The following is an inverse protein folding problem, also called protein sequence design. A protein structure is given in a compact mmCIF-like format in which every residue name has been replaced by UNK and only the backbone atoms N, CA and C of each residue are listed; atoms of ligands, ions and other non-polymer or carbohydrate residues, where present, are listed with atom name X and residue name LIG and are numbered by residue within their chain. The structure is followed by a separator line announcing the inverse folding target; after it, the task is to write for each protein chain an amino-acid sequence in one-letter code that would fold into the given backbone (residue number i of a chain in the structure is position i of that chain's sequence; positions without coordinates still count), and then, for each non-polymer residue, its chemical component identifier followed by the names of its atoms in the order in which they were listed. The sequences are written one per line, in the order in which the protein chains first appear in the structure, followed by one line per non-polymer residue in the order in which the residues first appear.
data_IF_381261000067
#
_entry.id   IF_381261000067
#
_cell.length_a   1.000
_cell.length_b   1.000
_cell.length_c   1.000
_cell.angle_alpha   90.00
_cell.angle_beta   90.00
_cell.angle_gamma   90.00
#
_symmetry.space_group_name_H-M   'P 1'
#
loop_
_entity.id
_entity.type
_entity.pdbx_description
1 polymer ?
#
# COMPACT_ATOMS: atom_id res chain seq x y z
N UNK A 1 14.72 24.04 17.00
CA UNK A 1 14.31 23.16 16.22
C UNK A 1 14.05 23.04 14.66
N UNK A 2 15.18 22.74 14.00
CA UNK A 2 14.88 23.17 12.61
C UNK A 2 13.84 23.11 11.90
N UNK A 3 13.17 23.80 10.84
CA UNK A 3 12.23 23.93 9.89
C UNK A 3 12.37 22.94 8.95
N UNK A 4 11.62 21.89 8.54
CA UNK A 4 11.43 21.01 7.79
C UNK A 4 11.85 21.56 6.61
N UNK A 5 13.02 21.86 4.93
CA UNK A 5 12.83 22.70 4.03
C UNK A 5 12.37 21.78 3.27
N UNK A 6 11.24 22.20 2.34
CA UNK A 6 11.12 21.41 1.09
C UNK A 6 11.81 21.29 0.10
N UNK A 7 11.99 20.13 -0.40
CA UNK A 7 12.62 19.91 -1.26
C UNK A 7 11.77 19.60 -2.78
N UNK A 8 12.52 19.89 -4.05
CA UNK A 8 11.99 20.08 -5.12
C UNK A 8 12.33 18.72 -5.99
N UNK A 9 11.91 18.19 -6.60
CA UNK A 9 12.36 16.86 -7.92
C UNK A 9 11.62 17.73 -8.74
N UNK A 10 12.79 17.73 -9.81
CA UNK A 10 12.18 18.00 -11.04
C UNK A 10 12.92 16.96 -11.95
N UNK A 11 11.50 16.65 -13.01
CA UNK A 11 11.53 15.26 -13.96
C UNK A 11 11.68 15.84 -15.07
N UNK A 12 12.60 15.33 -15.64
CA UNK A 12 13.09 15.18 -17.26
C UNK A 12 12.11 15.16 -18.25
N UNK A 13 11.00 16.65 -18.37
CA UNK A 13 10.32 16.54 -19.50
C UNK A 13 9.22 16.03 -18.74
N UNK A 14 8.73 16.32 -16.94
CA UNK A 14 7.65 15.40 -16.74
C UNK A 14 7.02 16.83 -15.62
N UNK A 15 7.57 17.52 -15.17
CA UNK A 15 7.18 18.44 -14.34
C UNK A 15 8.21 18.54 -12.85
N UNK A 16 7.19 18.93 -12.01
CA UNK A 16 8.10 18.68 -10.78
C UNK A 16 7.04 18.44 -9.47
N UNK A 17 8.15 18.07 -8.19
CA UNK A 17 7.08 17.26 -7.36
C UNK A 17 7.74 18.13 -6.00
N UNK A 18 7.03 18.86 -5.21
CA UNK A 18 7.73 19.04 -3.66
C UNK A 18 7.49 18.56 -2.51
N UNK A 19 7.98 17.71 -1.57
CA UNK A 19 7.90 17.12 -0.69
C UNK A 19 8.92 18.09 0.28
N UNK A 20 8.04 17.98 1.90
CA UNK A 20 8.87 18.11 2.96
C UNK A 20 9.18 16.69 3.46
N UNK A 21 10.63 16.84 3.78
CA UNK A 21 11.47 15.85 4.44
C UNK A 21 11.16 15.82 6.00
N UNK A 22 10.50 14.87 6.74
CA UNK A 22 10.76 14.75 7.94
C UNK A 22 11.87 14.25 8.55
N UNK A 23 12.12 14.56 10.16
CA UNK A 23 13.09 14.03 10.69
C UNK A 23 13.61 12.27 10.33
N UNK A 24 14.52 12.35 10.11
CA UNK A 24 15.35 11.61 9.25
C UNK A 24 15.52 10.37 10.47
N UNK A 25 15.36 9.02 10.51
CA UNK A 25 16.24 8.63 11.90
C UNK A 25 17.70 8.07 11.02
N UNK A 26 18.40 8.72 11.60
CA UNK A 26 20.40 9.08 11.10
C UNK A 26 20.73 7.89 10.59
N UNK A 27 21.00 8.17 9.21
CA UNK A 27 21.38 7.60 8.29
C UNK A 27 20.47 6.21 7.86
N UNK A 28 19.77 6.24 8.22
CA UNK A 28 18.14 5.50 8.08
C UNK A 28 17.24 5.52 6.90
N UNK A 29 16.76 6.44 7.62
CA UNK A 29 15.36 6.07 6.71
C UNK A 29 14.68 8.04 7.11
N UNK A 30 14.14 8.42 5.54
CA UNK A 30 13.76 9.65 5.80
C UNK A 30 12.04 9.26 5.44
N UNK A 31 11.07 10.18 6.03
CA UNK A 31 10.00 10.32 5.72
C UNK A 31 10.02 11.41 4.53
N UNK A 32 8.95 11.46 3.61
CA UNK A 32 8.50 12.21 2.65
C UNK A 32 7.16 12.65 2.81
N UNK A 33 6.76 13.71 2.96
CA UNK A 33 5.46 14.20 2.54
C UNK A 33 5.14 15.00 1.68
N UNK A 34 4.52 14.68 0.62
CA UNK A 34 3.93 15.28 -0.20
C UNK A 34 3.42 17.08 -0.30
N UNK A 35 3.82 17.96 -0.93
CA UNK A 35 2.72 19.08 -0.92
C UNK A 35 2.58 19.61 -1.59
N UNK A 36 2.53 19.51 -3.13
CA UNK A 36 1.96 19.87 -4.73
C UNK A 36 3.01 19.28 -6.07
N UNK A 37 2.53 19.39 -6.45
CA UNK A 37 3.36 18.98 -7.56
C UNK A 37 2.77 19.93 -9.27
N UNK A 38 3.33 20.54 -10.25
CA UNK A 38 3.04 21.13 -11.39
C UNK A 38 2.06 20.09 -12.64
N UNK A 39 1.30 19.01 -11.80
CA UNK A 39 0.37 18.17 -13.06
C UNK A 39 -0.45 18.00 -12.06
N UNK A 40 -0.95 18.89 -10.40
CA UNK A 40 -1.96 18.92 -9.83
C UNK A 40 -2.45 17.28 -8.92
N UNK A 41 -0.91 16.84 -9.02
CA UNK A 41 -1.25 15.63 -7.46
C UNK A 41 -1.54 16.65 -6.28
N UNK A 42 -2.39 16.30 -5.65
CA UNK A 42 -3.21 16.36 -4.39
C UNK A 42 -2.39 15.46 -3.16
N UNK A 43 -1.88 14.54 -3.25
CA UNK A 43 -1.85 13.35 -2.29
C UNK A 43 -0.47 12.51 -2.58
N UNK A 44 0.30 12.24 -1.62
CA UNK A 44 1.60 11.23 -1.94
C UNK A 44 1.95 10.79 -0.74
N UNK A 45 2.63 9.57 -1.05
CA UNK A 45 3.39 9.06 0.48
C UNK A 45 4.86 8.96 -0.21
N UNK A 46 6.17 9.05 0.59
CA UNK A 46 6.89 8.55 0.18
C UNK A 46 8.80 8.47 1.22
N UNK A 47 8.93 7.90 1.14
CA UNK A 47 9.77 7.11 1.84
C UNK A 47 11.59 7.45 1.04
N UNK A 48 12.75 7.76 1.52
CA UNK A 48 14.00 8.04 1.21
C UNK A 48 15.09 6.83 1.99
N UNK A 49 15.69 6.32 1.20
CA UNK A 49 17.15 5.26 2.20
C UNK A 49 17.85 5.30 1.16
N UNK A 50 19.23 4.45 1.44
CA UNK A 50 20.63 3.94 0.70
C UNK A 50 20.10 2.46 0.38
N UNK A 51 19.09 1.93 0.77
CA UNK A 51 18.75 0.55 0.45
C UNK A 51 19.06 0.33 -1.10
N UNK A 52 18.93 -0.38 -1.84
CA UNK A 52 19.59 -0.98 -3.25
C UNK A 52 17.66 -1.35 -3.32
N UNK A 53 17.36 -1.27 -4.89
CA UNK A 53 15.95 -1.65 -5.40
C UNK A 53 15.41 -3.05 -5.24
N UNK A 54 16.49 -4.10 -4.87
CA UNK A 54 16.72 -5.32 -4.90
C UNK A 54 16.96 -5.53 -3.43
N UNK A 55 16.72 -4.33 -2.37
CA UNK A 55 16.86 -5.16 -0.86
C UNK A 55 15.57 -5.28 -0.82
N UNK A 56 15.41 -6.26 -0.45
CA UNK A 56 13.43 -6.80 0.16
C UNK A 56 13.45 -7.18 1.80
N UNK A 57 12.44 -7.15 2.24
CA UNK A 57 12.45 -7.84 3.43
C UNK A 57 11.44 -9.43 2.42
N UNK A 58 12.06 -10.30 3.58
CA UNK A 58 11.26 -11.82 3.34
C UNK A 58 10.05 -11.78 3.66
N UNK A 59 8.97 -12.36 3.05
CA UNK A 59 7.51 -13.00 4.03
C UNK A 59 7.58 -13.16 5.54
N UNK A 60 8.98 -14.27 5.47
CA UNK A 60 8.78 -14.47 7.03
C UNK A 60 9.46 -13.22 7.79
N UNK A 61 10.28 -12.32 7.73
CA UNK A 61 10.33 -11.22 7.96
C UNK A 61 9.33 -10.03 8.44
N UNK A 62 8.74 -9.81 7.16
CA UNK A 62 7.11 -9.32 7.40
C UNK A 62 6.18 -9.91 8.30
N UNK A 63 5.85 -10.96 8.30
CA UNK A 63 5.09 -11.74 9.18
C UNK A 63 5.52 -12.13 10.69
N UNK A 64 6.72 -11.61 10.71
CA UNK A 64 7.31 -11.57 12.14
C UNK A 64 7.46 -10.12 13.02
N UNK A 65 6.89 -8.92 12.35
CA UNK A 65 6.69 -7.71 12.88
C UNK A 65 5.62 -7.57 13.65
N UNK A 66 5.74 -6.54 14.30
CA UNK A 66 4.49 -6.17 15.06
C UNK A 66 3.68 -5.70 14.40
N UNK A 67 2.51 -5.84 13.63
CA UNK A 67 1.46 -4.76 13.02
C UNK A 67 0.73 -4.31 13.66
N UNK A 68 0.83 -4.24 15.05
CA UNK A 68 0.30 -3.05 16.15
C UNK A 68 1.01 -1.81 15.80
N UNK A 69 2.12 -1.61 15.11
CA UNK A 69 2.56 -0.39 15.63
C UNK A 69 2.88 -0.06 13.90
N UNK A 70 1.71 -0.57 12.84
CA UNK A 70 1.49 0.49 11.81
C UNK A 70 0.27 0.76 11.64
N UNK A 71 0.30 2.46 11.21
CA UNK A 71 -0.58 3.32 10.86
C UNK A 71 -1.48 2.71 9.31
N UNK A 72 -2.53 3.31 9.42
CA UNK A 72 -2.92 3.49 7.78
C UNK A 72 -3.51 4.54 7.33
N UNK A 73 -2.73 5.02 6.90
CA UNK A 73 -3.33 6.67 6.07
C UNK A 73 -3.88 6.42 4.44
N UNK A 74 -4.57 7.17 3.94
CA UNK A 74 -5.48 6.89 2.75
C UNK A 74 -5.92 7.74 2.03
N UNK A 75 -6.21 7.54 1.19
CA UNK A 75 -7.28 8.91 0.00
C UNK A 75 -7.82 7.60 -1.15
N UNK A 76 -8.72 7.68 -1.38
CA UNK A 76 -9.10 6.90 -2.04
C UNK A 76 -10.19 7.89 -2.79
N UNK A 77 -10.28 7.85 -3.86
CA UNK A 77 -11.25 8.31 -5.08
C UNK A 77 -12.19 7.65 -5.46
N UNK A 78 -13.21 7.86 -5.12
CA UNK A 78 -14.50 6.90 -5.50
C UNK A 78 -15.87 7.71 -5.65
N UNK A 79 -16.61 6.71 -6.08
CA UNK A 79 -17.84 7.02 -6.57
C UNK A 79 -19.33 6.24 -6.14
N UNK A 80 -19.99 7.11 -5.69
CA UNK A 80 -21.34 6.83 -5.11
C UNK A 80 -22.49 7.58 -5.75
N UNK A 81 -23.17 6.43 -6.91
CA UNK A 81 -24.15 6.85 -7.45
C UNK A 81 -24.15 7.50 -8.57
N UNK A 82 -22.60 7.20 -9.37
CA UNK A 82 -22.29 8.28 -9.94
C UNK A 82 -21.81 9.67 -9.59
N UNK A 83 -21.67 9.78 -8.72
CA UNK A 83 -21.08 10.93 -7.85
C UNK A 83 -19.68 10.83 -7.35
N UNK A 84 -18.64 11.69 -7.78
CA UNK A 84 -16.88 11.82 -7.03
C UNK A 84 -16.68 11.98 -5.86
N UNK A 85 -16.25 11.67 -5.20
CA UNK A 85 -16.34 11.79 -3.88
C UNK A 85 -14.80 11.08 -3.01
N UNK A 86 -13.72 11.86 -2.14
CA UNK A 86 -12.59 11.57 -1.30
C UNK A 86 -13.24 10.94 -0.11
N UNK A 87 -12.74 9.47 -0.23
CA UNK A 87 -12.98 8.46 1.22
C UNK A 87 -11.44 8.93 1.66
N UNK A 88 -11.00 9.14 2.76
CA UNK A 88 -10.09 10.20 3.16
C UNK A 88 -10.17 9.44 5.06
N UNK A 89 -9.10 8.81 5.07
CA UNK A 89 -8.91 8.23 7.01
C UNK A 89 -7.29 8.12 7.01
N UNK A 90 -7.16 7.95 8.02
CA UNK A 90 -6.28 7.65 9.35
C UNK A 90 -6.28 6.81 10.10
N UNK A 91 -5.41 5.13 10.48
CA UNK A 91 -6.45 4.56 10.86
C UNK A 91 -4.98 3.12 11.85
N UNK A 92 -5.04 3.38 13.38
CA UNK A 92 -4.03 2.86 14.03
C UNK A 92 -4.89 1.70 15.10
N UNK A 93 -4.97 -0.05 14.58
CA UNK A 93 -3.49 0.26 14.19
C UNK A 93 -3.80 -0.61 12.92
N UNK A 94 -2.79 -0.87 11.56
CA UNK A 94 -3.43 -1.28 10.58
C UNK A 94 -3.91 -2.82 10.71
N UNK A 95 -5.32 -2.72 10.06
CA UNK A 95 -6.07 -3.96 9.87
C UNK A 95 -5.85 -5.51 10.29
N UNK A 96 -4.86 -5.71 9.43
CA UNK A 96 -4.73 -7.28 8.84
C UNK A 96 -3.12 -7.03 9.80
N UNK A 97 -3.52 -7.60 11.21
CA UNK A 97 -2.12 -7.66 11.67
C UNK A 97 -1.49 -9.55 11.60
N UNK A 98 -2.70 -10.65 11.83
CA UNK A 98 -2.17 -11.62 12.03
C UNK A 98 -2.15 -12.40 10.80
N UNK A 99 -0.59 -12.26 10.19
CA UNK A 99 -0.37 -12.89 9.05
C UNK A 99 0.24 -14.70 9.19
N UNK A 100 -0.09 -15.30 8.15
CA UNK A 100 0.48 -16.49 8.41
C UNK A 100 0.81 -17.00 7.32
N UNK A 101 2.17 -17.85 7.26
CA UNK A 101 2.98 -18.02 6.54
C UNK A 101 2.34 -19.07 5.35
N UNK A 102 2.63 -18.91 3.83
CA UNK A 102 2.00 -19.88 3.34
C UNK A 102 3.13 -21.17 3.47
N UNK A 103 2.31 -21.95 2.24
CA UNK A 103 3.45 -23.23 1.96
C UNK A 103 4.96 -22.62 1.09
N UNK A 104 4.62 -21.99 0.19
CA UNK A 104 5.33 -21.05 -0.48
C UNK A 104 5.73 -19.59 0.17
N UNK A 105 7.46 -19.60 0.34
CA UNK A 105 7.83 -17.89 0.92
C UNK A 105 7.63 -17.30 0.49
N UNK A 106 6.81 -17.19 -0.57
CA UNK A 106 6.36 -15.76 -1.27
C UNK A 106 5.34 -14.83 -1.05
N UNK A 107 4.44 -15.97 -0.03
CA UNK A 107 2.97 -15.14 0.09
C UNK A 107 2.60 -15.23 1.60
N UNK A 108 2.14 -14.21 2.23
CA UNK A 108 1.57 -14.58 3.67
C UNK A 108 -0.10 -14.74 3.39
N UNK A 109 -1.21 -15.48 3.89
CA UNK A 109 -2.57 -15.54 4.74
C UNK A 109 -3.27 -14.98 5.72
N UNK A 110 -3.81 -14.29 5.70
CA UNK A 110 -4.23 -13.40 6.99
C UNK A 110 -5.90 -13.44 7.03
N UNK A 111 -6.21 -13.53 7.93
CA UNK A 111 -7.75 -13.41 7.82
C UNK A 111 -8.78 -11.99 9.17
N UNK A 112 -9.64 -12.20 8.60
CA UNK A 112 -10.35 -11.01 9.49
C UNK A 112 -11.94 -11.95 9.72
N UNK A 113 -12.72 -11.50 10.77
CA UNK A 113 -14.22 -11.86 10.93
C UNK A 113 -14.70 -11.87 9.63
N UNK A 114 -14.71 -11.19 8.08
CA UNK A 114 -15.48 -11.03 6.96
C UNK A 114 -14.62 -11.10 6.26
N UNK A 115 -13.42 -11.18 6.18
CA UNK A 115 -12.63 -10.28 5.18
C UNK A 115 -11.42 -11.84 5.16
N UNK A 116 -11.16 -12.03 3.54
CA UNK A 116 -9.41 -12.98 3.69
C UNK A 116 -8.38 -12.04 2.89
N UNK A 117 -7.12 -12.32 3.22
CA UNK A 117 -6.26 -11.24 2.87
C UNK A 117 -5.08 -12.47 2.41
N UNK A 118 -4.60 -11.97 1.10
CA UNK A 118 -3.39 -12.61 0.68
C UNK A 118 -2.41 -11.54 -0.18
N UNK A 119 -0.90 -11.49 1.05
CA UNK A 119 0.13 -10.52 0.39
C UNK A 119 1.20 -11.82 -0.31
N UNK A 120 1.46 -10.77 -1.14
CA UNK A 120 2.32 -11.76 -2.39
C UNK A 120 3.69 -11.10 -2.98
N UNK A 121 4.39 -11.67 -3.41
CA UNK A 121 6.17 -11.11 -4.08
C UNK A 121 4.86 -10.75 -5.38
N UNK A 122 4.93 -9.09 -6.22
CA UNK A 122 4.63 -8.71 -7.45
C UNK A 122 3.78 -9.68 -8.32
N UNK A 123 5.25 -10.97 -8.72
CA UNK A 123 4.91 -11.69 -9.52
C UNK A 123 5.60 -13.16 -9.26
N UNK A 124 5.40 -14.23 -9.86
CA UNK A 124 6.16 -15.56 -9.55
C UNK A 124 7.69 -15.67 -9.52
N UNK A 125 8.43 -14.54 -10.63
CA UNK A 125 9.96 -14.23 -10.55
C UNK A 125 10.71 -13.32 -9.41
N UNK A 126 10.07 -11.80 -9.57
CA UNK A 126 9.87 -11.00 -8.82
C UNK A 126 10.69 -11.31 -7.36
N UNK A 127 12.14 -10.23 -7.52
CA UNK A 127 13.01 -10.39 -6.18
C UNK A 127 13.36 -9.29 -5.83
N UNK A 128 12.72 -8.20 -6.13
CA UNK A 128 12.99 -6.67 -5.49
C UNK A 128 11.81 -6.27 -4.73
N UNK A 129 11.68 -5.11 -3.97
CA UNK A 129 10.45 -4.78 -2.47
C UNK A 129 9.42 -4.60 -3.02
N UNK A 130 9.02 -4.83 -4.40
CA UNK A 130 7.18 -4.87 -4.96
C UNK A 130 6.43 -6.53 -4.29
N UNK A 131 5.23 -5.84 -3.55
CA UNK A 131 4.38 -6.72 -2.96
C UNK A 131 2.97 -6.12 -3.93
N UNK A 132 1.86 -7.42 -3.11
CA UNK A 132 0.83 -6.90 -3.89
C UNK A 132 0.04 -7.47 -2.85
N UNK A 133 -0.70 -6.74 -2.37
CA UNK A 133 -1.89 -7.44 -1.38
C UNK A 133 -2.98 -7.38 -2.19
N UNK A 134 -3.79 -8.85 -1.99
CA UNK A 134 -5.42 -8.89 -2.25
C UNK A 134 -6.46 -9.40 -1.40
N UNK A 135 -7.77 -9.03 -1.29
CA UNK A 135 -8.78 -9.31 -0.04
C UNK A 135 -10.11 -9.34 -1.09
N UNK A 136 -10.83 -10.37 -0.39
CA UNK A 136 -12.04 -10.13 -0.87
C UNK A 136 -12.71 -10.68 0.47
N UNK A 137 -14.33 -10.46 0.70
CA UNK A 137 -15.21 -10.58 1.48
C UNK A 137 -15.44 -11.77 1.60
N UNK A 138 -15.50 -13.10 2.50
CA UNK A 138 -15.70 -14.30 2.63
C UNK A 138 -16.52 -14.74 2.25
N UNK A 139 -18.20 -13.73 2.32
CA UNK A 139 -19.44 -14.00 2.27
C UNK A 139 -19.35 -14.09 0.27
N UNK A 140 -18.64 -14.04 -0.48
CA UNK A 140 -18.57 -13.66 -1.59
C UNK A 140 -18.35 -15.08 -2.58
N UNK A 141 -17.39 -15.63 -1.93
CA UNK A 141 -16.87 -16.97 -2.16
C UNK A 141 -17.95 -17.90 -1.49
N UNK A 142 -18.14 -17.73 -0.35
CA UNK A 142 -19.15 -18.87 -0.04
C UNK A 142 -20.57 -18.98 -0.55
N UNK A 143 -20.51 -17.15 -1.08
CA UNK A 143 -22.02 -16.89 -1.73
C UNK A 143 -22.09 -17.91 -3.59
N UNK A 144 -20.83 -18.38 -3.78
CA UNK A 144 -20.26 -18.80 -4.78
C UNK A 144 -19.85 -20.38 -4.76
N UNK A 145 -19.55 -20.86 -3.60
CA UNK A 145 -19.55 -22.32 -3.13
C UNK A 145 -17.82 -22.29 -3.94
N UNK A 146 -17.00 -21.48 -3.73
CA UNK A 146 -15.91 -21.09 -4.31
C UNK A 146 -14.92 -21.20 -2.67
N UNK A 147 -13.73 -22.28 -2.41
CA UNK A 147 -12.74 -22.57 -1.52
C UNK A 147 -11.59 -21.16 -2.22
N UNK A 148 -11.26 -20.76 -3.48
CA UNK A 148 -10.59 -19.79 -3.64
C UNK A 148 -11.58 -18.36 -4.18
N UNK A 149 -11.90 -17.17 -3.91
CA UNK A 149 -12.20 -16.42 -4.42
C UNK A 149 -11.68 -16.15 -5.85
N UNK A 150 -12.67 -16.13 -6.87
CA UNK A 150 -12.33 -15.80 -8.55
C UNK A 150 -13.10 -14.36 -9.03
N UNK A 151 -13.57 -14.42 -8.21
CA UNK A 151 -14.42 -12.87 -8.50
C UNK A 151 -13.26 -11.40 -8.92
N UNK A 152 -14.02 -10.08 -8.75
CA UNK A 152 -13.40 -8.92 -8.92
C UNK A 152 -13.27 -8.80 -7.37
N UNK A 153 -12.00 -7.93 -7.16
CA UNK A 153 -11.04 -7.79 -5.41
C UNK A 153 -10.16 -7.23 -5.60
N UNK A 154 -9.84 -7.09 -4.45
CA UNK A 154 -9.42 -5.37 -4.53
C UNK A 154 -7.97 -5.59 -4.44
N UNK A 155 -6.95 -5.38 -5.62
CA UNK A 155 -5.39 -5.76 -5.85
C UNK A 155 -4.90 -4.31 -5.39
N UNK A 156 -4.11 -4.49 -4.75
CA UNK A 156 -3.38 -2.85 -4.15
C UNK A 156 -1.75 -3.27 -4.38
N UNK A 157 -1.04 -2.67 -5.25
CA UNK A 157 0.21 -2.67 -5.43
C UNK A 157 0.88 -2.37 -4.48
N UNK A 158 2.04 -2.14 -3.90
CA UNK A 158 2.77 -2.39 -2.44
C UNK A 158 4.29 -2.11 -2.84
N UNK A 159 4.98 -1.47 -1.94
CA UNK A 159 6.16 -0.88 -2.18
C UNK A 159 6.68 -1.00 -0.71
N UNK A 160 7.97 -1.65 -0.22
CA UNK A 160 8.04 -2.05 1.06
C UNK A 160 8.89 -0.66 1.05
N UNK A 161 8.39 -0.36 2.53
CA UNK A 161 9.19 0.62 2.78
C UNK A 161 10.75 0.04 4.15
N UNK A 162 11.81 0.06 3.17
CA UNK A 162 12.87 -0.71 3.51
C UNK A 162 13.96 0.51 3.89
N UNK A 163 14.81 0.19 5.08
CA UNK A 163 15.68 1.34 5.62
C UNK A 163 17.50 1.14 4.98
N UNK A 164 18.11 1.87 5.04
CA UNK A 164 19.32 1.69 4.50
C UNK A 164 20.18 0.39 5.22
N UNK A 165 19.56 -0.08 6.08
CA UNK A 165 20.02 -1.03 6.87
C UNK A 165 19.70 -2.95 6.61
N UNK A 166 18.56 -2.16 5.61
CA UNK A 166 17.70 -3.46 5.21
C UNK A 166 16.49 -3.64 6.24
N UNK A 167 16.04 -2.76 7.30
CA UNK A 167 15.29 -2.96 8.22
C UNK A 167 13.70 -2.72 7.06
N UNK A 168 12.37 -3.30 7.34
CA UNK A 168 11.62 -3.09 7.53
C UNK A 168 10.40 -2.45 8.20
N UNK A 169 9.97 -1.19 7.40
CA UNK A 169 8.83 -0.21 8.19
C UNK A 169 7.50 -0.34 8.00
N UNK A 170 7.12 -1.14 6.95
CA UNK A 170 5.79 -1.24 6.15
C UNK A 170 5.33 -0.78 4.54
N UNK A 171 4.51 -0.04 3.83
CA UNK A 171 4.43 0.00 2.61
C UNK A 171 3.87 1.34 2.26
N UNK A 172 4.70 1.88 1.09
CA UNK A 172 3.53 2.75 0.08
C UNK A 172 2.64 2.08 -0.66
N UNK A 173 1.19 1.94 -1.40
CA UNK A 173 0.90 1.61 -1.68
C UNK A 173 0.02 2.56 -2.84
N UNK A 174 -0.64 1.72 -3.63
CA UNK A 174 -2.21 2.18 -4.66
C UNK A 174 -3.14 0.93 -4.51
N UNK A 175 -4.35 1.55 -4.75
CA UNK A 175 -5.47 0.94 -5.03
C UNK A 175 -5.53 1.12 -6.18
N UNK A 176 -6.25 0.06 -7.09
CA UNK A 176 -6.35 0.50 -8.85
C UNK A 176 -7.50 -0.99 -8.81
N UNK A 177 -8.42 -1.09 -8.29
CA UNK A 177 -9.91 -1.55 -8.27
C UNK A 177 -10.85 -1.21 -8.84
N UNK A 178 -10.22 -1.91 -10.67
CA UNK A 178 -11.58 -1.04 -11.71
C UNK A 178 -12.85 -2.58 -11.64
N UNK A 179 -13.73 -2.25 -11.68
CA UNK A 179 -15.08 -2.59 -11.23
C UNK A 179 -15.30 -3.22 -12.89
N UNK A 180 -14.51 -4.24 -13.51
CA UNK A 180 -14.92 -5.43 -14.86
C UNK A 180 -15.95 -6.70 -14.59
N UNK A 181 -16.33 -7.03 -13.75
CA UNK A 181 -17.19 -8.28 -13.60
C UNK A 181 -18.44 -7.86 -12.96
N UNK A 182 -18.82 -6.73 -12.41
CA UNK A 182 -20.50 -6.62 -12.14
C UNK A 182 -20.76 -5.33 -12.87
N UNK A 183 -21.29 -5.45 -13.63
CA UNK A 183 -21.70 -3.87 -15.34
C UNK A 183 -23.00 -3.38 -14.19
N UNK A 184 -23.67 -3.63 -13.60
CA UNK A 184 -24.60 -2.98 -12.36
C UNK A 184 -24.28 -1.90 -11.52
N UNK A 185 -22.82 -2.27 -11.06
CA UNK A 185 -22.34 -1.34 -10.31
C UNK A 185 -21.52 -0.25 -11.17
N UNK A 186 -21.30 -0.35 -12.21
CA UNK A 186 -20.60 0.68 -13.04
C UNK A 186 -19.11 1.34 -12.34
N UNK A 187 -18.85 2.90 -12.39
CA UNK A 187 -17.54 3.12 -11.44
C UNK A 187 -18.27 3.33 -10.15
N UNK A 188 -19.38 3.01 -9.20
CA UNK A 188 -19.23 2.69 -8.28
C UNK A 188 -18.95 1.58 -7.40
N UNK A 189 -18.41 0.86 -8.13
CA UNK A 189 -17.50 -0.09 -7.52
C UNK A 189 -15.63 -0.48 -7.84
N UNK A 190 -16.19 0.67 -8.45
CA UNK A 190 -14.26 1.31 -8.33
C UNK A 190 -13.69 2.12 -7.47
N UNK A 191 -11.99 1.66 -7.14
CA UNK A 191 -11.90 1.99 -5.74
C UNK A 191 -10.06 2.62 -6.52
N UNK A 192 -10.03 3.98 -6.50
CA UNK A 192 -8.85 4.47 -6.81
C UNK A 192 -7.66 4.96 -5.84
N UNK A 193 -6.39 5.08 -5.55
CA UNK A 193 -6.30 5.68 -4.76
C UNK A 193 -4.85 5.13 -4.05
N UNK A 194 -4.04 6.22 -2.96
CA UNK A 194 -2.81 6.15 -2.47
C UNK A 194 -2.86 5.92 -0.41
N UNK A 195 -2.09 5.18 -0.82
CA UNK A 195 -2.19 4.85 1.59
C UNK A 195 -0.71 4.41 1.48
N UNK A 196 -0.56 4.52 2.70
CA UNK A 196 0.81 4.25 3.44
C UNK A 196 0.06 3.17 4.35
N UNK A 197 0.69 2.29 4.73
CA UNK A 197 1.11 1.20 5.79
C UNK A 197 2.70 1.08 6.74
N UNK A 198 2.68 2.18 7.50
CA UNK A 198 3.55 2.23 8.00
C UNK A 198 3.75 2.99 9.44
N UNK A 199 5.26 2.61 10.45
CA UNK A 199 4.84 2.68 12.01
C UNK A 199 5.51 4.82 12.04
N UNK A 200 5.27 5.15 10.56
CA UNK A 200 5.68 6.45 10.88
C UNK A 200 4.50 7.41 10.18
#
# INVERSE_FOLDING_TARGET
MPIPRPRRIEWTGNGWEEWTVGEPIPGKLAQLSYRRSSFGATHGYGYGSNAGWSTRASMATIAAQDHGQFDHDYHLWKTDNGRPYLDEGAGNPFWMRNWKRCSSPRCLGGRTTSTEYYLATANATATDRRDTIWHWRTALADGRGEHCYTGNSHVKPLMQIIDSDGGFHGWVGVEASLNQTVPSQGTSGDDIGVFQISRF
#
